data_IF_917166427083
#
_entry.id   IF_917166427083
#
_cell.length_a   1.000
_cell.length_b   1.000
_cell.length_c   1.000
_cell.angle_alpha   90.00
_cell.angle_beta   90.00
_cell.angle_gamma   90.00
#
_symmetry.space_group_name_H-M   'P 1'
#
loop_
_entity.id
_entity.type
_entity.pdbx_description
1 polymer ?
#
# COMPACT_ATOMS: atom_id res chain seq x y z
N UNK A 1 -19.89 15.21 -1.28
CA UNK A 1 -20.56 13.82 -2.01
C UNK A 1 -19.83 13.57 -3.18
N UNK A 2 -18.49 13.20 -2.99
CA UNK A 2 -17.60 13.23 -4.58
C UNK A 2 -18.19 12.18 -5.30
N UNK A 3 -18.54 10.98 -4.75
CA UNK A 3 -18.44 9.24 -5.25
C UNK A 3 -19.79 8.62 -4.10
N UNK A 4 -21.21 9.18 -5.01
CA UNK A 4 -22.41 9.00 -4.19
C UNK A 4 -22.54 7.29 -4.31
N UNK A 5 -22.29 6.24 -5.55
CA UNK A 5 -22.09 5.59 -5.88
C UNK A 5 -21.24 4.20 -5.57
N UNK A 6 -20.33 5.08 -4.80
CA UNK A 6 -19.29 4.42 -4.64
C UNK A 6 -19.45 2.63 -3.13
N UNK A 7 -18.96 2.08 -3.69
CA UNK A 7 -18.85 0.90 -2.17
C UNK A 7 -17.33 0.48 -1.49
N UNK A 8 -17.28 1.16 -0.28
CA UNK A 8 -16.54 0.64 0.55
C UNK A 8 -16.09 -0.17 1.01
N UNK A 9 -14.38 -0.38 0.88
CA UNK A 9 -14.37 -1.79 1.70
C UNK A 9 -13.46 -1.03 3.07
N UNK A 10 -13.71 -1.40 3.97
CA UNK A 10 -12.81 -0.73 5.67
C UNK A 10 -12.38 -1.93 6.10
N UNK A 11 -10.65 -2.24 5.96
CA UNK A 11 -10.00 -3.00 6.62
C UNK A 11 -9.06 -2.41 7.64
N UNK A 12 -9.25 -3.36 8.74
CA UNK A 12 -8.42 -2.58 9.66
C UNK A 12 -8.15 -4.12 11.05
N UNK A 13 -7.05 -4.24 11.75
CA UNK A 13 -6.87 -4.81 12.97
C UNK A 13 -7.86 -4.61 14.00
N UNK A 14 -8.37 -3.49 14.02
CA UNK A 14 -9.72 -3.46 14.76
C UNK A 14 -11.38 -2.99 13.95
N UNK A 15 -11.77 -4.46 13.65
CA UNK A 15 -13.47 -4.25 12.85
C UNK A 15 -14.07 -3.25 13.60
N UNK A 16 -14.13 -2.85 14.10
CA UNK A 16 -15.52 -2.58 15.19
C UNK A 16 -15.12 -1.15 15.85
N UNK A 17 -14.20 0.03 14.58
CA UNK A 17 -13.67 0.96 14.44
C UNK A 17 -14.78 2.04 13.72
N UNK A 18 -15.75 1.07 13.43
CA UNK A 18 -16.79 2.40 12.21
C UNK A 18 -18.02 2.62 12.99
N UNK A 19 -18.14 3.62 12.91
CA UNK A 19 -19.67 3.85 13.80
C UNK A 19 -20.54 4.85 13.25
N UNK A 20 -20.30 4.22 11.74
CA UNK A 20 -21.31 4.94 10.55
C UNK A 20 -21.54 3.51 9.85
N UNK A 21 -22.96 2.76 10.28
CA UNK A 21 -23.29 1.90 9.17
C UNK A 21 -24.04 2.57 8.11
N UNK A 22 -23.39 1.84 7.03
CA UNK A 22 -24.41 2.36 5.57
C UNK A 22 -23.82 0.87 4.79
N UNK A 23 -25.19 0.34 4.25
CA UNK A 23 -24.82 -0.45 2.94
C UNK A 23 -23.89 -0.43 2.03
N UNK A 24 -23.77 0.73 1.88
CA UNK A 24 -22.59 0.95 0.71
C UNK A 24 -20.76 0.52 1.32
N UNK A 25 -20.73 0.18 3.04
CA UNK A 25 -19.68 -0.01 3.71
C UNK A 25 -19.35 -1.57 4.23
N UNK A 26 -18.37 -2.08 3.82
CA UNK A 26 -18.34 -3.21 4.15
C UNK A 26 -16.75 -3.67 5.09
N UNK A 27 -16.91 -4.13 6.21
CA UNK A 27 -15.51 -4.22 7.16
C UNK A 27 -15.04 -5.05 7.28
N UNK A 28 -13.68 -5.44 6.96
CA UNK A 28 -13.15 -6.79 7.46
C UNK A 28 -11.76 -6.56 8.16
N UNK A 29 -11.69 -7.92 8.93
CA UNK A 29 -10.74 -7.96 9.94
C UNK A 29 -9.15 -7.98 9.16
N UNK A 30 -8.00 -7.40 8.93
CA UNK A 30 -6.57 -7.56 8.53
C UNK A 30 -5.76 -7.03 9.49
N UNK A 31 -4.55 -7.58 9.60
CA UNK A 31 -3.70 -7.60 10.14
C UNK A 31 -2.34 -7.40 9.54
N UNK A 32 -1.73 -6.04 9.32
CA UNK A 32 -1.09 -6.00 8.03
C UNK A 32 0.42 -6.77 8.50
N UNK A 33 1.14 -6.51 9.70
CA UNK A 33 2.08 -7.15 9.93
C UNK A 33 2.44 -8.71 9.42
N UNK A 34 1.04 -9.14 9.35
CA UNK A 34 1.07 -10.91 9.00
C UNK A 34 1.00 -10.68 7.17
N UNK A 35 1.71 -11.40 6.54
CA UNK A 35 1.33 -11.22 4.88
C UNK A 35 0.01 -12.51 4.75
N UNK A 36 0.04 -13.45 6.18
CA UNK A 36 -0.78 -14.25 5.31
C UNK A 36 -2.45 -13.58 5.82
N UNK A 37 -2.81 -13.04 6.55
CA UNK A 37 -4.07 -12.40 6.72
C UNK A 37 -4.52 -11.43 5.64
N UNK A 38 -3.14 -10.82 5.22
CA UNK A 38 -3.78 -9.72 4.48
C UNK A 38 -3.94 -10.81 2.32
N UNK A 39 -3.18 -11.78 2.30
CA UNK A 39 -3.48 -12.79 1.30
C UNK A 39 -4.55 -13.68 1.74
N UNK A 40 -5.00 -14.16 2.39
CA UNK A 40 -6.88 -14.36 3.29
C UNK A 40 -7.59 -13.56 2.76
N UNK A 41 -7.24 -12.14 3.35
CA UNK A 41 -8.15 -11.02 2.73
C UNK A 41 -8.12 -10.54 1.47
N UNK A 42 -7.51 -11.01 0.48
CA UNK A 42 -7.14 -10.51 -1.04
C UNK A 42 -7.55 -11.84 -1.69
N UNK A 43 -7.95 -12.67 -1.36
CA UNK A 43 -8.50 -13.89 -1.56
C UNK A 43 -10.02 -14.10 -1.78
N UNK A 44 -10.45 -13.62 -0.34
CA UNK A 44 -11.60 -13.73 0.44
C UNK A 44 -12.38 -12.26 -0.50
N UNK A 45 -11.76 -11.45 -0.72
CA UNK A 45 -12.54 -10.60 -1.86
C UNK A 45 -12.44 -10.51 -3.42
N UNK A 46 -13.99 -11.02 -3.76
CA UNK A 46 -14.36 -11.42 -5.05
C UNK A 46 -14.16 -10.00 -6.48
N UNK A 47 -13.89 -8.83 -5.64
CA UNK A 47 -14.20 -7.69 -5.86
C UNK A 47 -12.71 -7.10 -6.71
N UNK A 48 -12.92 -6.54 -7.84
CA UNK A 48 -11.21 -5.92 -7.84
C UNK A 48 -11.94 -4.07 -7.68
N UNK A 49 -10.45 -3.21 -7.36
CA UNK A 49 -10.84 -1.69 -6.56
C UNK A 49 -10.55 -0.93 -7.83
N UNK A 50 -11.40 0.12 -8.04
CA UNK A 50 -10.90 1.92 -8.54
C UNK A 50 -9.88 1.98 -8.10
N UNK A 51 -9.95 2.16 -6.78
CA UNK A 51 -8.83 2.88 -5.80
C UNK A 51 -8.38 1.93 -4.26
N UNK A 52 -7.73 1.29 -4.17
CA UNK A 52 -7.18 1.17 -3.09
C UNK A 52 -6.13 2.40 -2.28
N UNK A 53 -6.32 2.79 -1.17
CA UNK A 53 -5.54 3.29 -0.28
C UNK A 53 -4.92 2.74 1.06
N UNK A 54 -3.42 2.61 1.43
CA UNK A 54 -2.62 1.98 2.56
C UNK A 54 -2.40 3.33 3.40
N UNK A 55 -3.45 3.46 4.21
CA UNK A 55 -2.69 4.24 5.40
C UNK A 55 -2.73 3.66 6.47
N UNK A 56 -2.13 2.28 6.96
CA UNK A 56 -2.20 1.48 7.92
C UNK A 56 -1.20 1.25 8.85
N UNK A 57 -0.25 1.00 9.37
CA UNK A 57 0.66 0.70 10.51
C UNK A 57 2.19 1.73 9.70
N UNK A 58 2.18 2.11 8.40
CA UNK A 58 3.69 2.68 7.96
C UNK A 58 4.44 2.24 8.40
N UNK A 59 5.06 0.56 8.92
CA UNK A 59 5.73 -0.22 9.03
C UNK A 59 6.21 -0.50 7.51
N UNK A 60 7.93 0.15 7.29
CA UNK A 60 8.38 -0.50 6.18
C UNK A 60 8.06 -1.95 5.48
N UNK A 61 8.28 -3.31 6.71
CA UNK A 61 7.75 -4.64 6.09
C UNK A 61 6.74 -4.49 5.64
N UNK A 62 5.26 -3.84 6.42
CA UNK A 62 4.28 -4.29 6.34
C UNK A 62 3.75 -3.56 4.76
N UNK A 63 4.14 -2.51 4.55
CA UNK A 63 4.26 -1.60 2.59
C UNK A 63 4.81 -2.50 2.20
N UNK A 64 6.00 -3.32 2.31
CA UNK A 64 6.38 -4.15 1.41
C UNK A 64 5.05 -5.68 1.27
N UNK A 65 4.63 -5.87 2.28
CA UNK A 65 3.94 -7.06 2.31
C UNK A 65 2.52 -6.65 1.38
N UNK A 66 2.14 -5.33 1.55
CA UNK A 66 0.67 -4.71 1.23
C UNK A 66 0.39 -4.99 -0.11
N UNK A 67 1.97 -4.04 -0.33
CA UNK A 67 2.23 -3.18 -2.00
C UNK A 67 1.39 -4.58 -3.31
N UNK A 68 2.68 -5.75 -3.41
CA UNK A 68 2.34 -6.60 -4.76
C UNK A 68 0.95 -7.37 -4.21
N UNK A 69 0.51 -7.77 -2.99
CA UNK A 69 -1.08 -8.50 -2.58
C UNK A 69 -1.99 -7.86 -3.19
N UNK A 70 -2.08 -6.55 -2.33
CA UNK A 70 -3.33 -5.64 -3.18
C UNK A 70 -3.51 -4.55 -4.50
N UNK A 71 -2.18 -4.57 -4.59
CA UNK A 71 -2.03 -4.05 -6.19
C UNK A 71 -2.38 -4.83 -7.34
N UNK A 72 -2.41 -6.46 -6.78
CA UNK A 72 -3.12 -7.49 -7.74
C UNK A 72 -4.64 -6.78 -7.75
N UNK A 73 -5.05 -6.59 -6.71
CA UNK A 73 -6.96 -6.94 -6.65
C UNK A 73 -7.44 -5.17 -7.26
N UNK A 74 -6.28 -4.28 -7.85
CA UNK A 74 -6.86 -3.27 -8.89
C UNK A 74 -7.14 -4.03 -10.40
N UNK A 75 -8.12 -2.98 -10.20
CA UNK A 75 -8.55 -2.94 -11.87
C UNK A 75 -7.61 -2.38 -12.98
N UNK A 76 -7.52 -2.42 -13.95
CA UNK A 76 -6.80 -1.65 -14.84
C UNK A 76 -6.70 -0.45 -15.08
N UNK A 77 -5.76 0.69 -15.11
CA UNK A 77 -5.86 1.66 -15.16
C UNK A 77 -6.29 2.65 -13.27
N UNK A 78 -6.76 1.69 -12.41
CA UNK A 78 -6.96 2.09 -10.88
C UNK A 78 -5.94 2.58 -10.47
N UNK A 79 -5.80 2.89 -9.36
CA UNK A 79 -4.85 3.58 -8.22
C UNK A 79 -4.46 2.97 -6.81
N UNK A 80 -3.42 2.49 -6.58
CA UNK A 80 -3.00 2.33 -5.75
C UNK A 80 -2.32 3.24 -4.75
N UNK A 81 -2.80 4.03 -3.43
CA UNK A 81 -2.07 5.04 -2.83
C UNK A 81 -1.44 4.84 -1.63
N UNK A 82 -0.23 4.88 -1.56
CA UNK A 82 0.35 4.70 0.13
C UNK A 82 0.14 6.53 0.99
N UNK A 83 0.12 6.37 2.27
CA UNK A 83 0.16 7.04 2.98
C UNK A 83 1.27 7.40 3.45
N UNK A 84 1.89 8.26 3.93
CA UNK A 84 3.03 8.24 4.85
C UNK A 84 4.17 7.72 4.44
N UNK A 85 4.66 7.48 3.11
CA UNK A 85 5.51 6.75 2.49
C UNK A 85 6.82 6.27 3.33
N UNK A 86 7.26 7.69 3.99
CA UNK A 86 8.83 7.87 4.38
C UNK A 86 8.80 7.52 5.99
N UNK A 87 7.70 7.57 6.51
CA UNK A 87 7.81 7.54 7.86
C UNK A 87 9.27 6.48 8.52
N UNK A 88 9.43 5.70 8.19
CA UNK A 88 10.10 4.61 8.66
C UNK A 88 11.55 5.44 8.89
N UNK A 89 12.13 6.76 7.77
CA UNK A 89 13.44 7.34 7.75
C UNK A 89 13.19 7.96 9.05
N UNK A 90 12.01 8.73 9.74
CA UNK A 90 12.57 9.41 10.82
C UNK A 90 12.00 8.36 11.86
N UNK A 91 11.16 7.28 12.42
CA UNK A 91 11.23 7.31 12.79
C UNK A 91 11.38 5.41 13.16
N UNK A 92 12.57 5.32 13.46
CA UNK A 92 13.47 3.78 13.52
C UNK A 92 12.40 2.85 14.03
N UNK A 93 11.34 2.75 14.72
CA UNK A 93 10.62 1.53 15.36
C UNK A 93 9.47 1.13 13.92
N UNK A 94 9.54 1.68 12.66
CA UNK A 94 8.67 1.22 11.59
C UNK A 94 9.44 0.84 10.50
N UNK A 95 11.18 0.39 10.99
CA UNK A 95 11.75 -0.23 10.40
C UNK A 95 12.82 -1.08 11.06
N UNK A 96 12.79 -2.01 12.28
CA UNK A 96 13.27 -2.65 13.24
C UNK A 96 14.40 -3.43 13.13
N UNK A 97 13.99 -4.15 11.65
CA UNK A 97 15.06 -4.71 10.94
C UNK A 97 16.52 -4.46 10.00
N UNK A 98 16.09 -3.12 9.77
CA UNK A 98 17.39 -1.90 8.92
C UNK A 98 16.67 -2.53 7.51
N UNK A 99 15.60 -2.90 7.17
CA UNK A 99 15.30 -3.19 5.46
C UNK A 99 16.27 -2.40 4.96
N UNK A 100 16.48 -2.59 3.71
CA UNK A 100 17.72 -1.64 2.95
C UNK A 100 16.33 -1.08 1.12
N UNK A 101 15.30 -2.17 1.20
CA UNK A 101 14.88 -2.01 0.43
C UNK A 101 13.46 -1.23 0.47
N UNK A 102 13.28 -0.44 0.00
CA UNK A 102 12.09 0.73 0.06
C UNK A 102 10.99 1.00 -0.89
N UNK A 103 9.63 1.01 -0.91
CA UNK A 103 8.98 1.13 -2.05
C UNK A 103 9.57 2.32 -3.43
N UNK A 104 9.99 3.32 -2.55
CA UNK A 104 10.42 4.22 -3.43
C UNK A 104 11.61 3.64 -4.08
N UNK A 105 12.39 2.75 -3.64
CA UNK A 105 13.50 2.35 -4.79
C UNK A 105 12.71 1.46 -5.89
N UNK A 106 12.10 0.52 -5.48
CA UNK A 106 11.34 -0.09 -6.46
C UNK A 106 11.17 0.59 -7.66
N UNK A 107 9.77 1.50 -7.15
CA UNK A 107 9.50 2.60 -8.15
C UNK A 107 10.66 2.97 -9.33
N UNK A 108 11.45 3.76 -8.57
CA UNK A 108 12.86 4.38 -9.51
C UNK A 108 13.56 3.18 -10.51
N UNK A 109 13.31 2.12 -10.36
CA UNK A 109 14.04 1.50 -10.74
C UNK A 109 12.92 0.15 -11.41
N UNK A 110 11.80 0.80 -12.18
CA UNK A 110 10.70 0.25 -12.55
C UNK A 110 10.88 -0.10 -13.87
N UNK A 111 11.86 0.42 -14.62
CA UNK A 111 12.53 0.05 -16.12
C UNK A 111 14.05 -0.69 -16.07
N UNK A 112 14.74 -0.67 -14.79
CA UNK A 112 16.28 -1.44 -14.54
C UNK A 112 15.74 -3.32 -14.34
N UNK A 113 16.31 -3.55 -14.70
CA UNK A 113 16.60 -5.02 -14.47
C UNK A 113 17.47 -5.29 -13.10
N UNK A 114 17.59 -5.01 -12.60
CA UNK A 114 17.95 -4.68 -11.00
C UNK A 114 17.10 -5.80 -9.77
N UNK A 115 17.79 -6.97 -9.39
CA UNK A 115 17.46 -8.03 -8.14
C UNK A 115 17.64 -6.64 -7.27
N UNK A 116 16.63 -7.28 -6.17
CA UNK A 116 16.59 -6.51 -4.81
C UNK A 116 17.02 -7.79 -3.60
N UNK A 117 17.53 -7.46 -2.78
CA UNK A 117 17.67 -8.65 -1.62
C UNK A 117 16.62 -8.07 -0.36
N UNK A 118 15.57 -8.72 -0.16
CA UNK A 118 14.45 -8.14 0.94
C UNK A 118 14.16 -9.15 1.47
N UNK A 119 13.47 -9.51 3.03
CA UNK A 119 13.03 -10.74 3.26
C UNK A 119 11.45 -10.63 3.24
N UNK A 120 11.03 -9.30 2.66
CA UNK A 120 9.38 -9.08 2.92
C UNK A 120 8.85 -9.15 1.78
N UNK A 121 9.73 -9.19 0.17
CA UNK A 121 8.94 -8.71 -0.82
C UNK A 121 9.82 -9.76 -1.48
N UNK A 122 9.54 -10.87 -2.32
CA UNK A 122 10.33 -11.37 -3.58
C UNK A 122 10.32 -10.69 -5.06
N UNK A 123 11.37 -11.23 -5.69
CA UNK A 123 11.67 -10.72 -7.02
C UNK A 123 10.86 -10.81 -7.92
N UNK A 124 10.03 -11.99 -7.95
CA UNK A 124 8.80 -12.21 -8.67
C UNK A 124 7.89 -11.13 -8.54
N UNK A 125 7.31 -10.91 -7.20
CA UNK A 125 6.46 -9.61 -6.71
C UNK A 125 7.29 -8.12 -7.28
N UNK A 126 8.04 -7.99 -7.30
CA UNK A 126 9.02 -6.89 -7.92
C UNK A 126 8.74 -6.55 -9.07
N UNK A 127 9.16 -7.83 -9.77
CA UNK A 127 8.83 -7.85 -11.68
C UNK A 127 7.54 -7.66 -11.65
N UNK A 128 6.14 -8.70 -10.90
CA UNK A 128 5.17 -8.48 -11.50
C UNK A 128 5.02 -6.68 -11.22
N UNK A 129 5.01 -6.25 -9.56
CA UNK A 129 4.95 -4.57 -9.88
C UNK A 129 5.46 -3.64 -11.40
N UNK A 130 6.81 -4.38 -11.36
CA UNK A 130 7.25 -3.44 -12.46
C UNK A 130 6.79 -3.49 -13.68
N UNK A 131 5.84 -4.46 -14.61
CA UNK A 131 5.68 -4.85 -15.58
C UNK A 131 3.82 -4.45 -15.23
N UNK A 132 3.49 -3.83 -14.29
CA UNK A 132 1.72 -3.74 -14.15
C UNK A 132 1.83 -2.43 -13.65
N UNK A 133 3.02 -1.68 -13.03
CA UNK A 133 2.82 -0.02 -12.96
C UNK A 133 3.20 0.43 -14.07
N UNK A 134 1.96 1.04 -14.52
CA UNK A 134 1.95 2.38 -15.40
C UNK A 134 3.05 3.73 -15.26
N UNK A 135 2.77 4.38 -13.95
CA UNK A 135 3.40 5.53 -13.72
C UNK A 135 2.65 5.37 -12.46
N UNK A 136 3.47 6.75 -11.82
CA UNK A 136 3.67 7.06 -10.43
C UNK A 136 4.17 8.50 -10.52
N UNK A 137 3.38 8.80 -9.14
CA UNK A 137 3.57 10.59 -8.55
C UNK A 137 3.33 10.42 -7.21
N UNK A 138 4.41 11.97 -6.79
CA UNK A 138 4.33 11.76 -5.39
C UNK A 138 3.89 13.55 -5.28
N UNK A 139 3.23 13.33 -4.19
CA UNK A 139 2.54 14.30 -3.27
C UNK A 139 3.37 14.63 -2.10
N UNK A 140 3.70 15.63 -1.65
CA UNK A 140 4.38 16.08 -0.64
C UNK A 140 3.19 16.92 0.41
N UNK A 141 3.64 16.47 1.32
CA UNK A 141 2.83 16.77 2.83
C UNK A 141 3.02 17.78 3.10
N UNK A 142 2.35 18.17 3.87
CA UNK A 142 2.22 19.42 5.22
C UNK A 142 3.66 19.39 6.41
N UNK A 143 3.34 17.92 6.93
CA UNK A 143 4.32 17.72 8.10
C UNK A 143 5.39 17.31 7.85
N UNK A 144 6.00 18.50 8.99
CA UNK A 144 7.61 17.98 8.87
C UNK A 144 8.07 18.07 9.75
N UNK A 145 9.31 17.00 10.37
CA UNK A 145 9.55 16.40 11.71
C UNK A 145 10.72 16.59 11.48
N UNK A 146 12.09 17.35 12.21
CA UNK A 146 13.31 17.24 12.62
C UNK A 146 14.09 17.22 10.97
N UNK A 147 12.94 18.39 10.25
CA UNK A 147 13.45 18.68 8.95
C UNK A 147 12.98 17.91 7.55
N UNK A 148 12.45 16.49 7.66
CA UNK A 148 11.73 15.25 6.89
C UNK A 148 10.52 15.31 7.01
N UNK A 149 9.91 15.66 6.17
CA UNK A 149 8.32 15.56 5.39
C UNK A 149 8.41 14.15 5.74
N UNK A 150 7.28 13.69 6.70
CA UNK A 150 6.64 12.56 7.13
C UNK A 150 5.21 12.36 7.00
N UNK A 151 4.85 13.22 5.65
CA UNK A 151 3.35 12.91 4.86
C UNK A 151 3.20 12.79 3.82
N UNK A 152 4.05 12.03 3.30
CA UNK A 152 4.46 12.52 1.76
C UNK A 152 3.56 11.41 1.12
N UNK A 153 2.88 11.32 -0.20
CA UNK A 153 1.85 9.91 -0.77
C UNK A 153 2.19 10.02 -1.80
N UNK A 154 2.34 8.65 -2.46
CA UNK A 154 2.91 8.51 -3.14
C UNK A 154 1.37 7.86 -4.07
N UNK A 155 1.25 8.27 -5.40
CA UNK A 155 -0.06 7.34 -6.31
C UNK A 155 0.43 6.14 -7.11
N UNK A 156 0.39 5.00 -7.43
CA UNK A 156 0.40 4.27 -8.18
C UNK A 156 -0.63 4.04 -9.50
N UNK A 157 -0.72 4.08 -10.22
CA UNK A 157 -1.85 3.57 -11.58
C UNK A 157 -1.18 2.39 -12.11
N UNK A 158 -1.90 1.60 -12.20
CA UNK A 158 -2.15 0.29 -12.77
C UNK A 158 -2.22 0.59 -14.32
N UNK A 159 -1.38 -0.48 -15.04
CA UNK A 159 -1.64 -0.74 -16.40
C UNK A 159 -3.14 -1.29 -17.23
N UNK A 160 -3.26 -0.49 -18.01
CA UNK A 160 -4.54 -0.95 -18.38
C UNK A 160 -4.51 -2.22 -19.36
#
# INVERSE_FOLDING_TARGET
YYFPNSKLFAANINPFQLKYFSKRIREFYVDVSSKKTMRNLAEYLDEYFDVIIDDASHNLSDILYALPIFFKKLKKGGYYIIEDIDQFKVFKNLNPKNEKLTPIMILKNLEKNQKFDSNYISNDEIEYLKKNIKDYYFEKGEMILNDHNISDIVFLKKNV
#
